data_IF_966181883057
#
_entry.id   IF_966181883057
#
_cell.length_a   1.000
_cell.length_b   1.000
_cell.length_c   1.000
_cell.angle_alpha   90.00
_cell.angle_beta   90.00
_cell.angle_gamma   90.00
#
_symmetry.space_group_name_H-M   'P 1'
#
loop_
_entity.id
_entity.type
_entity.pdbx_description
1 polymer ?
#
# COMPACT_ATOMS: atom_id res chain seq x y z
N UNK A 1 -11.06 61.66 11.37
CA UNK A 1 -11.56 60.44 10.47
C UNK A 1 -10.50 59.56 10.02
N UNK A 2 -9.38 60.53 8.59
CA UNK A 2 -8.73 59.48 8.43
C UNK A 2 -7.97 58.79 9.13
N UNK A 3 -7.24 59.34 9.93
CA UNK A 3 -6.32 58.58 11.07
C UNK A 3 -7.06 57.05 11.15
N UNK A 4 -8.12 56.91 11.64
CA UNK A 4 -8.80 55.52 12.09
C UNK A 4 -8.97 54.39 10.94
N UNK A 5 -9.19 54.92 9.66
CA UNK A 5 -9.11 54.05 8.49
C UNK A 5 -7.83 53.34 8.41
N UNK A 6 -6.50 54.15 8.51
CA UNK A 6 -5.18 53.62 8.22
C UNK A 6 -4.69 52.64 9.50
N UNK A 7 -5.24 52.77 10.57
CA UNK A 7 -5.30 52.18 11.61
C UNK A 7 -5.95 50.28 10.95
N UNK A 8 -6.97 50.79 10.98
CA UNK A 8 -7.62 49.47 10.21
C UNK A 8 -7.30 48.82 9.46
N UNK A 9 -6.66 49.91 7.94
CA UNK A 9 -6.31 48.91 6.80
C UNK A 9 -4.85 47.88 7.29
N UNK A 10 -4.12 48.93 8.36
CA UNK A 10 -2.95 48.25 8.73
C UNK A 10 -3.09 46.56 9.96
N UNK A 11 -4.32 46.73 10.31
CA UNK A 11 -4.82 45.47 11.12
C UNK A 11 -5.29 44.32 10.10
N UNK A 12 -5.78 44.95 8.92
CA UNK A 12 -6.24 43.89 7.94
C UNK A 12 -5.02 43.56 7.30
N UNK A 13 -4.20 44.40 6.68
CA UNK A 13 -2.95 43.72 6.17
C UNK A 13 -2.05 42.70 7.12
N UNK A 14 -2.05 42.49 8.24
CA UNK A 14 -1.61 41.77 9.34
C UNK A 14 -1.78 40.63 9.40
N UNK A 15 -3.16 40.11 9.27
CA UNK A 15 -4.10 39.14 9.17
C UNK A 15 -3.92 38.25 7.51
N UNK A 16 -3.93 39.06 6.74
CA UNK A 16 -3.68 38.34 5.30
C UNK A 16 -2.08 38.03 4.43
N UNK A 17 -1.43 37.44 5.45
CA UNK A 17 -0.16 37.09 5.15
C UNK A 17 -0.30 35.57 5.48
N UNK A 18 -0.42 34.71 3.68
CA UNK A 18 -0.46 33.94 3.54
C UNK A 18 0.31 33.26 4.34
N UNK A 19 0.49 32.26 5.56
CA UNK A 19 1.93 31.63 5.82
C UNK A 19 1.81 30.11 4.93
N UNK A 20 2.97 30.03 4.21
CA UNK A 20 3.03 28.91 3.24
C UNK A 20 2.59 27.63 4.73
N UNK A 21 1.21 27.04 3.86
CA UNK A 21 0.81 25.89 4.19
C UNK A 21 1.63 25.16 4.89
N UNK A 22 2.11 25.00 6.24
CA UNK A 22 3.38 24.05 6.56
C UNK A 22 2.50 22.62 6.64
N UNK A 23 2.54 21.69 5.65
CA UNK A 23 2.32 20.46 5.15
C UNK A 23 2.02 19.90 6.47
N UNK A 24 1.43 20.13 7.87
CA UNK A 24 1.63 19.37 8.93
C UNK A 24 0.26 18.28 8.41
N UNK A 25 0.71 16.56 8.67
CA UNK A 25 -0.18 15.67 8.21
C UNK A 25 -1.21 15.48 9.46
N UNK A 26 -2.81 15.73 8.63
CA UNK A 26 -3.68 15.79 9.85
C UNK A 26 -3.51 14.74 10.85
N UNK A 27 -2.93 14.50 12.43
CA UNK A 27 -2.53 13.77 13.09
C UNK A 27 -4.74 13.09 13.37
N UNK A 28 -4.17 12.52 12.94
CA UNK A 28 -5.77 10.82 13.04
C UNK A 28 -5.61 10.65 14.19
N UNK A 29 -6.12 11.32 15.19
CA UNK A 29 -6.53 10.49 16.50
C UNK A 29 -7.46 9.17 16.27
N UNK A 30 -6.61 7.95 16.22
CA UNK A 30 -7.69 6.70 16.28
C UNK A 30 -8.16 6.48 17.58
N UNK A 31 -8.66 6.84 18.24
CA UNK A 31 -9.44 6.49 19.23
C UNK A 31 -10.21 5.29 20.24
N UNK A 32 -9.96 4.52 18.53
CA UNK A 32 -10.58 3.22 18.67
C UNK A 32 -9.70 2.21 18.67
N UNK A 33 -9.47 1.19 19.80
CA UNK A 33 -8.50 -0.07 19.87
C UNK A 33 -8.71 -1.13 18.67
N UNK A 34 -10.12 -1.19 18.67
CA UNK A 34 -10.17 -1.84 17.46
C UNK A 34 -9.94 -1.79 16.30
N UNK A 35 -10.21 -0.60 15.53
CA UNK A 35 -9.78 -0.07 14.33
C UNK A 35 -8.53 0.36 14.02
N UNK A 36 -7.47 0.68 15.43
CA UNK A 36 -5.97 0.27 15.49
C UNK A 36 -5.46 -0.82 14.96
N UNK A 37 -5.99 -1.77 15.67
CA UNK A 37 -5.31 -3.26 15.53
C UNK A 37 -5.65 -3.67 14.14
N UNK A 38 -6.97 -3.19 13.65
CA UNK A 38 -7.26 -3.81 12.17
C UNK A 38 -6.14 -2.65 11.13
N UNK A 39 -6.30 -1.41 11.54
CA UNK A 39 -4.93 -0.41 10.77
C UNK A 39 -3.39 -1.78 11.26
N UNK A 40 -3.17 -1.77 12.00
CA UNK A 40 -1.24 -2.59 12.05
C UNK A 40 -2.03 -3.68 11.44
N UNK A 41 -2.74 -4.37 11.27
CA UNK A 41 -2.84 -5.44 10.92
C UNK A 41 -2.69 -5.30 9.25
N UNK A 42 -3.91 -4.56 8.80
CA UNK A 42 -3.41 -3.99 6.92
C UNK A 42 -2.34 -3.89 7.01
N UNK A 43 -1.38 -2.78 7.34
CA UNK A 43 0.11 -2.40 6.76
C UNK A 43 1.23 -3.48 7.51
N UNK A 44 1.17 -4.37 8.21
CA UNK A 44 2.17 -5.48 8.23
C UNK A 44 1.59 -6.84 6.74
N UNK A 45 0.29 -6.76 6.36
CA UNK A 45 0.01 -7.28 5.02
C UNK A 45 0.60 -7.20 4.18
N UNK A 46 1.08 -5.80 3.53
CA UNK A 46 1.19 -4.83 2.88
C UNK A 46 2.98 -4.79 2.89
N UNK A 47 3.50 -5.10 3.84
CA UNK A 47 4.99 -5.56 3.79
C UNK A 47 5.08 -6.51 3.27
N UNK A 48 7.01 -6.19 2.21
CA UNK A 48 7.79 -6.97 1.38
C UNK A 48 6.29 -7.88 0.34
N UNK A 49 5.74 -6.87 -0.27
CA UNK A 49 3.91 -7.92 -1.05
C UNK A 49 4.84 -8.61 -2.26
N UNK A 50 5.86 -8.66 -2.12
CA UNK A 50 7.02 -9.37 -2.99
C UNK A 50 7.92 -10.83 -2.84
N UNK A 51 7.81 -10.75 -1.55
CA UNK A 51 8.21 -11.67 -0.68
C UNK A 51 7.67 -12.55 0.26
N UNK A 52 7.37 -13.90 0.51
CA UNK A 52 7.01 -14.63 1.50
C UNK A 52 6.37 -13.79 2.50
N UNK A 53 5.51 -14.05 3.42
CA UNK A 53 5.32 -14.13 4.69
C UNK A 53 6.07 -13.98 5.69
N UNK A 54 6.71 -13.05 6.51
CA UNK A 54 8.10 -12.96 7.37
C UNK A 54 7.30 -13.19 8.99
N UNK A 55 6.53 -12.40 9.33
CA UNK A 55 5.50 -12.36 10.04
C UNK A 55 5.18 -13.53 11.45
N UNK A 56 5.21 -13.89 12.04
CA UNK A 56 5.40 -15.51 12.47
C UNK A 56 3.87 -15.80 12.69
N UNK A 57 3.19 -14.97 13.43
CA UNK A 57 1.22 -14.91 13.37
C UNK A 57 0.91 -15.35 12.06
N UNK A 58 1.00 -14.88 11.17
CA UNK A 58 0.73 -14.42 10.01
C UNK A 58 1.05 -16.12 9.07
N UNK A 59 2.29 -16.17 8.87
CA UNK A 59 3.03 -17.98 9.03
C UNK A 59 1.84 -18.93 9.43
N UNK A 60 1.90 -18.75 11.13
CA UNK A 60 0.93 -19.65 11.58
C UNK A 60 -0.48 -19.83 11.20
N UNK A 61 -0.99 -18.38 10.62
CA UNK A 61 -2.07 -18.10 10.18
C UNK A 61 -2.53 -19.04 8.77
N UNK A 62 -1.53 -18.87 7.87
CA UNK A 62 -1.68 -18.78 6.36
C UNK A 62 -1.58 -21.26 6.23
N UNK A 63 -0.83 -21.14 7.42
CA UNK A 63 -0.64 -22.51 7.13
C UNK A 63 -1.66 -23.05 7.79
N UNK A 64 -2.37 -22.95 8.97
CA UNK A 64 -3.39 -23.35 9.61
C UNK A 64 -5.03 -23.32 9.01
N UNK A 65 -4.96 -22.05 8.70
CA UNK A 65 -6.22 -21.74 7.88
C UNK A 65 -6.76 -22.26 6.27
N UNK A 66 -7.66 -22.75 6.44
CA UNK A 66 -8.43 -23.25 4.83
C UNK A 66 -9.36 -22.60 4.66
N UNK A 67 -9.74 -21.66 3.52
CA UNK A 67 -11.00 -21.47 3.47
C UNK A 67 -11.96 -22.16 3.01
N UNK A 68 -11.52 -23.15 2.49
CA UNK A 68 -12.71 -24.14 1.88
C UNK A 68 -13.11 -25.43 3.26
N UNK A 69 -12.07 -25.34 3.83
CA UNK A 69 -13.17 -26.34 5.77
C UNK A 69 -13.76 -24.93 6.57
N UNK A 70 -14.11 -24.20 6.21
CA UNK A 70 -14.54 -22.81 6.45
C UNK A 70 -15.71 -22.28 5.88
N UNK A 71 -16.23 -22.91 4.79
CA UNK A 71 -17.61 -22.54 3.69
C UNK A 71 -18.63 -21.72 4.75
N UNK A 72 -18.84 -22.36 5.67
CA UNK A 72 -20.57 -21.87 6.82
C UNK A 72 -19.65 -20.52 7.00
N UNK A 73 -18.70 -20.12 7.16
CA UNK A 73 -17.95 -18.65 7.60
C UNK A 73 -18.30 -17.66 6.51
N UNK A 74 -18.86 -18.00 5.54
CA UNK A 74 -19.08 -16.88 4.35
C UNK A 74 -20.50 -16.68 4.18
N UNK A 75 -21.19 -15.88 3.82
CA UNK A 75 -22.31 -15.40 3.38
C UNK A 75 -22.67 -16.12 2.30
N UNK A 76 -22.04 -16.42 0.73
CA UNK A 76 -21.90 -17.10 -0.48
C UNK A 76 -20.76 -17.57 -0.24
N UNK A 77 -20.89 -19.21 0.06
CA UNK A 77 -19.77 -19.92 -0.27
C UNK A 77 -19.56 -20.27 -1.57
N UNK A 78 -20.33 -20.32 -2.55
CA UNK A 78 -20.14 -20.89 -3.89
C UNK A 78 -18.70 -20.03 -4.30
N UNK A 79 -19.09 -18.75 -4.06
CA UNK A 79 -17.81 -18.25 -4.25
C UNK A 79 -16.56 -18.42 -3.92
N UNK A 80 -16.28 -19.17 -2.62
CA UNK A 80 -15.03 -19.36 -2.04
C UNK A 80 -14.85 -20.49 -3.00
N UNK A 81 -15.88 -21.62 -2.95
CA UNK A 81 -15.74 -23.11 -3.92
C UNK A 81 -15.38 -22.57 -5.43
N UNK A 82 -15.92 -21.25 -6.00
CA UNK A 82 -15.43 -21.20 -7.39
C UNK A 82 -14.00 -20.71 -7.12
N UNK A 83 -13.54 -19.70 -6.35
CA UNK A 83 -12.15 -19.08 -6.34
C UNK A 83 -11.25 -20.84 -5.83
N UNK A 84 -11.80 -21.17 -5.10
CA UNK A 84 -10.47 -22.47 -5.03
C UNK A 84 -10.65 -23.60 -6.11
N UNK A 85 -11.59 -23.71 -6.59
CA UNK A 85 -11.82 -24.10 -8.17
C UNK A 85 -9.98 -23.62 -8.68
N UNK A 86 -10.17 -21.87 -8.89
CA UNK A 86 -9.34 -21.56 -10.42
C UNK A 86 -8.04 -21.94 -9.20
N UNK A 87 -7.95 -21.38 -7.83
CA UNK A 87 -6.62 -22.25 -7.28
C UNK A 87 -6.17 -23.42 -7.46
N UNK A 88 -7.16 -24.38 -7.86
CA UNK A 88 -6.58 -25.78 -8.47
C UNK A 88 -5.78 -25.79 -9.64
N UNK A 89 -6.70 -25.67 -10.22
CA UNK A 89 -6.48 -25.94 -11.78
C UNK A 89 -5.76 -24.84 -12.54
N UNK A 90 -5.85 -23.27 -12.65
CA UNK A 90 -5.52 -22.55 -13.54
C UNK A 90 -5.18 -20.91 -12.72
N UNK A 91 -4.76 -20.79 -11.54
CA UNK A 91 -4.47 -19.61 -10.76
C UNK A 91 -3.50 -18.93 -11.30
N UNK A 92 -3.60 -17.60 -11.22
CA UNK A 92 -1.69 -16.87 -11.76
C UNK A 92 -0.54 -17.48 -11.13
N UNK A 93 0.12 -17.83 -11.42
CA UNK A 93 1.19 -18.08 -11.17
C UNK A 93 2.12 -16.58 -10.15
N UNK A 94 2.66 -16.66 -8.92
CA UNK A 94 3.38 -16.14 -8.24
C UNK A 94 4.38 -15.63 -8.85
N UNK A 95 5.07 -14.11 -8.77
CA UNK A 95 5.90 -13.75 -9.68
C UNK A 95 5.34 -13.30 -11.37
N UNK A 96 4.57 -14.11 -11.74
CA UNK A 96 3.59 -13.62 -12.93
C UNK A 96 3.24 -12.04 -13.13
N UNK A 97 3.41 -11.25 -14.03
CA UNK A 97 2.88 -10.22 -14.13
C UNK A 97 1.06 -10.56 -14.13
N UNK A 98 0.49 -9.17 -13.22
CA UNK A 98 -0.72 -9.69 -13.19
C UNK A 98 -1.51 -8.07 -13.85
N UNK A 99 -2.65 -8.35 -14.60
CA UNK A 99 -3.39 -7.07 -15.39
C UNK A 99 -4.99 -7.55 -15.33
N UNK A 100 -5.46 -6.14 -14.33
CA UNK A 100 -6.94 -6.49 -15.14
C UNK A 100 -7.07 -6.26 -16.47
N UNK A 101 -6.81 -5.87 -17.41
CA UNK A 101 -7.06 -5.95 -18.82
C UNK A 101 -7.06 -7.35 -19.14
N UNK A 102 -6.23 -8.37 -18.80
CA UNK A 102 -6.64 -9.75 -19.20
C UNK A 102 -7.56 -10.22 -18.52
N UNK A 103 -8.71 -11.25 -19.11
CA UNK A 103 -10.19 -11.92 -19.09
C UNK A 103 -9.90 -13.17 -17.82
N UNK A 104 -8.59 -13.22 -18.02
CA UNK A 104 -8.49 -14.28 -17.01
C UNK A 104 -8.38 -14.58 -15.94
N UNK A 105 -6.88 -13.41 -16.16
CA UNK A 105 -6.40 -12.46 -14.52
C UNK A 105 -7.86 -11.57 -13.92
N UNK A 106 -8.36 -10.85 -14.62
CA UNK A 106 -10.00 -10.29 -13.95
C UNK A 106 -10.85 -11.57 -13.16
N UNK A 107 -11.30 -12.47 -13.90
CA UNK A 107 -11.84 -13.50 -13.39
C UNK A 107 -11.48 -14.26 -12.34
N UNK A 108 -10.57 -14.55 -12.39
CA UNK A 108 -9.64 -14.89 -11.16
C UNK A 108 -9.28 -13.86 -9.61
N UNK A 109 -9.08 -12.70 -10.02
CA UNK A 109 -9.09 -11.55 -9.02
C UNK A 109 -10.27 -10.72 -8.42
N UNK A 110 -11.94 -11.36 -9.08
CA UNK A 110 -12.86 -11.03 -9.20
C UNK A 110 -13.59 -11.99 -8.01
N UNK A 111 -12.77 -13.55 -8.36
CA UNK A 111 -13.59 -14.33 -7.67
C UNK A 111 -12.62 -14.45 -6.44
N UNK A 112 -10.99 -13.87 -6.26
CA UNK A 112 -10.65 -13.46 -5.11
C UNK A 112 -11.57 -12.01 -3.82
N UNK A 113 -11.46 -11.70 -4.76
CA UNK A 113 -12.56 -10.27 -4.14
C UNK A 113 -14.13 -10.49 -3.68
N UNK A 114 -14.48 -11.67 -4.43
CA UNK A 114 -15.94 -11.82 -3.84
C UNK A 114 -15.38 -13.00 -2.54
N UNK A 115 -14.36 -13.61 -2.38
CA UNK A 115 -14.39 -14.52 -1.07
C UNK A 115 -14.23 -13.69 0.33
N UNK A 116 -13.40 -12.33 -0.16
CA UNK A 116 -13.11 -11.80 0.47
C UNK A 116 -14.30 -10.71 1.21
N UNK A 117 -15.27 -10.23 0.55
CA UNK A 117 -16.18 -9.61 0.17
C UNK A 117 -17.35 -10.32 1.11
N UNK A 118 -17.71 -11.64 0.68
CA UNK A 118 -18.75 -12.20 1.79
C UNK A 118 -18.23 -13.07 2.47
N UNK A 119 -16.99 -12.84 3.20
CA UNK A 119 -16.79 -13.14 4.64
C UNK A 119 -17.74 -12.75 6.24
N UNK A 120 -18.15 -13.74 6.80
CA UNK A 120 -18.84 -12.90 7.75
C UNK A 120 -18.78 -11.79 8.66
N UNK A 121 -17.26 -12.03 8.65
CA UNK A 121 -17.03 -11.10 9.66
C UNK A 121 -15.17 -10.62 9.72
N UNK A 122 -15.00 -9.45 10.24
CA UNK A 122 -13.53 -9.67 10.06
C UNK A 122 -12.65 -10.65 10.12
N UNK A 123 -12.47 -11.14 11.47
CA UNK A 123 -11.83 -12.52 11.55
C UNK A 123 -11.58 -13.66 10.40
N UNK A 124 -12.95 -13.77 10.14
CA UNK A 124 -12.68 -14.60 8.86
C UNK A 124 -12.13 -13.58 7.43
N UNK A 125 -12.83 -12.37 7.37
CA UNK A 125 -11.79 -12.02 6.13
C UNK A 125 -10.25 -11.80 6.53
N UNK A 126 -9.81 -12.09 7.57
CA UNK A 126 -8.15 -11.54 7.92
C UNK A 126 -7.75 -12.58 7.47
N UNK A 127 -7.86 -14.04 8.40
CA UNK A 127 -7.42 -14.87 8.13
C UNK A 127 -7.12 -15.46 6.83
N UNK A 128 -8.71 -15.07 5.66
CA UNK A 128 -8.92 -15.50 4.09
C UNK A 128 -7.84 -14.76 3.73
N UNK A 129 -7.03 -13.69 4.34
CA UNK A 129 -6.73 -12.85 3.28
C UNK A 129 -4.67 -13.09 3.12
N UNK A 130 -5.04 -13.20 4.66
CA UNK A 130 -3.44 -13.69 5.05
C UNK A 130 -2.89 -15.11 4.66
N UNK A 131 -4.38 -16.04 4.38
CA UNK A 131 -3.94 -17.63 3.57
C UNK A 131 -3.69 -16.85 2.08
N UNK A 132 -4.62 -15.98 1.30
CA UNK A 132 -3.94 -15.85 0.14
C UNK A 132 -3.09 -14.75 -0.45
N UNK A 133 -2.53 -13.98 1.00
CA UNK A 133 -1.01 -13.51 0.88
C UNK A 133 -0.09 -14.33 0.20
N UNK A 134 -0.36 -15.64 1.02
CA UNK A 134 1.16 -16.69 1.13
C UNK A 134 1.12 -17.11 -0.15
N UNK A 135 -0.56 -18.18 -0.54
CA UNK A 135 -0.47 -18.94 -1.43
C UNK A 135 -1.05 -17.94 -3.07
N UNK A 136 -1.27 -16.98 -2.86
CA UNK A 136 -1.77 -16.24 -4.74
C UNK A 136 -0.78 -15.19 -4.68
N UNK A 137 -0.64 -15.08 -6.43
CA UNK A 137 -0.13 -13.89 -7.02
C UNK A 137 0.16 -12.36 -6.39
N UNK A 138 1.19 -12.18 -6.07
CA UNK A 138 1.09 -10.72 -5.09
C UNK A 138 0.10 -10.00 -5.54
N UNK A 139 0.32 -9.35 -6.47
CA UNK A 139 0.13 -8.19 -7.27
C UNK A 139 -1.62 -8.50 -7.55
N UNK A 140 -2.49 -9.74 -7.78
CA UNK A 140 -3.27 -9.99 -7.66
C UNK A 140 -4.06 -10.03 -6.40
N UNK A 141 -3.44 -10.47 -5.26
CA UNK A 141 -3.51 -10.57 -4.04
C UNK A 141 -4.17 -8.79 -3.58
N UNK A 142 -2.75 -8.13 -4.06
CA UNK A 142 -2.86 -6.70 -3.54
C UNK A 142 -4.07 -5.91 -3.49
N UNK A 143 -4.65 -6.50 -5.43
CA UNK A 143 -5.63 -5.55 -6.22
C UNK A 143 -7.33 -6.11 -5.28
N UNK A 144 -7.22 -7.38 -5.16
CA UNK A 144 -8.61 -8.21 -4.43
C UNK A 144 -8.99 -7.80 -2.93
N UNK A 145 -7.83 -7.76 -2.42
CA UNK A 145 -7.92 -7.10 -0.67
C UNK A 145 -7.80 -5.11 -0.63
N UNK A 146 -7.08 -4.74 -1.29
CA UNK A 146 -7.22 -3.02 -2.05
C UNK A 146 -8.41 -2.93 -2.08
N UNK A 147 -9.98 -3.82 -3.02
CA UNK A 147 -10.87 -3.54 -3.14
C UNK A 147 -11.78 -3.79 -2.33
N UNK A 148 -11.49 -4.99 -2.13
CA UNK A 148 -12.01 -5.55 -0.24
C UNK A 148 -12.31 -4.54 0.88
N UNK A 149 -11.07 -4.12 1.14
CA UNK A 149 -10.90 -2.78 2.37
C UNK A 149 -11.49 -1.67 2.01
N UNK A 150 -12.07 -1.82 0.48
CA UNK A 150 -12.64 0.01 0.31
C UNK A 150 -14.30 -0.36 0.50
N UNK A 151 -14.60 -1.54 -0.08
CA UNK A 151 -16.24 -2.02 -0.06
C UNK A 151 -16.73 -2.45 0.94
N UNK A 152 -16.22 -2.67 2.38
CA UNK A 152 -16.87 -3.78 3.28
C UNK A 152 -17.02 -2.51 4.34
N UNK A 153 -17.93 -3.20 5.06
CA UNK A 153 -18.51 -1.81 6.07
C UNK A 153 -17.59 -2.28 7.03
N UNK A 154 -16.69 -2.94 7.30
CA UNK A 154 -16.40 -3.38 8.72
C UNK A 154 -14.66 -2.79 8.72
N UNK A 155 -14.51 -2.56 7.56
CA UNK A 155 -13.13 -1.81 7.29
C UNK A 155 -12.98 -0.59 6.75
N UNK A 156 -14.06 0.31 7.52
CA UNK A 156 -13.93 1.40 6.94
C UNK A 156 -13.60 2.58 7.88
N UNK A 157 -12.64 3.72 7.43
CA UNK A 157 -11.87 4.53 8.13
C UNK A 157 -10.34 3.26 8.76
N UNK A 158 -9.91 2.41 7.80
CA UNK A 158 -8.98 1.89 7.51
C UNK A 158 -7.91 2.55 6.05
N UNK A 159 -6.71 3.20 6.32
CA UNK A 159 -6.12 4.05 5.77
C UNK A 159 -5.29 3.14 4.95
N UNK A 160 -5.77 2.92 3.61
CA UNK A 160 -4.46 2.27 2.49
C UNK A 160 -3.20 2.64 2.41
N UNK A 161 -1.87 1.40 2.51
CA UNK A 161 -0.94 2.63 1.72
C UNK A 161 -0.95 2.99 0.11
N UNK A 162 -0.11 4.03 0.00
CA UNK A 162 -0.12 5.17 -1.19
C UNK A 162 0.56 3.66 -2.32
N UNK A 163 0.12 3.22 -3.55
CA UNK A 163 0.40 2.50 -4.39
C UNK A 163 2.13 2.53 -5.14
N UNK A 164 2.74 4.07 -4.86
CA UNK A 164 4.04 3.95 -5.40
C UNK A 164 5.53 3.54 -4.18
N UNK A 165 4.44 3.27 -2.40
CA UNK A 165 5.11 1.93 -1.77
C UNK A 165 5.11 0.80 -1.52
N UNK A 166 3.85 0.30 -2.34
CA UNK A 166 3.31 -0.88 -2.83
C UNK A 166 4.15 -1.33 -4.01
N UNK A 167 4.02 -1.08 -4.75
CA UNK A 167 4.35 -0.59 -6.38
C UNK A 167 5.67 -0.20 -6.83
N UNK A 168 6.85 0.02 -6.43
CA UNK A 168 7.89 0.91 -7.13
C UNK A 168 7.82 1.18 -8.58
N UNK A 169 8.22 0.21 -8.95
CA UNK A 169 8.38 -0.62 -10.21
C UNK A 169 7.62 0.46 -11.29
N UNK A 170 6.39 0.64 -11.11
CA UNK A 170 5.45 1.52 -11.94
C UNK A 170 5.89 2.90 -11.58
N UNK A 171 6.44 3.49 -10.58
CA UNK A 171 6.40 4.95 -10.35
C UNK A 171 7.84 5.09 -10.06
N UNK A 172 9.46 4.28 -10.56
CA UNK A 172 9.96 4.96 -10.57
C UNK A 172 11.20 4.48 -11.66
N UNK A 173 12.09 5.06 -12.58
CA UNK A 173 12.76 4.35 -13.37
C UNK A 173 13.60 3.49 -13.14
N UNK A 174 14.22 2.64 -13.68
CA UNK A 174 14.55 1.44 -13.58
C UNK A 174 16.31 1.47 -13.22
N UNK A 175 16.89 3.25 -13.46
CA UNK A 175 17.96 3.51 -12.77
C UNK A 175 17.79 3.58 -11.09
N UNK A 176 16.99 4.08 -10.61
CA UNK A 176 16.54 4.42 -9.02
C UNK A 176 16.02 2.66 -8.61
N UNK A 177 15.51 2.15 -9.41
CA UNK A 177 15.33 0.83 -8.78
C UNK A 177 16.74 -0.34 -8.90
N UNK A 178 17.54 0.16 -10.04
CA UNK A 178 18.37 -0.32 -10.09
C UNK A 178 19.89 -0.18 -8.99
N UNK A 179 19.99 0.85 -8.38
CA UNK A 179 20.41 2.06 -7.43
C UNK A 179 20.06 1.24 -5.96
N UNK A 180 18.68 1.13 -5.50
CA UNK A 180 18.26 0.43 -4.99
C UNK A 180 18.61 -1.30 -4.57
N UNK A 181 19.03 -1.68 -5.72
CA UNK A 181 18.91 -3.37 -5.55
C UNK A 181 20.52 -3.23 -5.20
N UNK A 182 21.24 -2.48 -5.43
CA UNK A 182 23.00 -2.49 -5.30
C UNK A 182 22.85 -1.99 -4.15
N UNK A 183 22.38 -0.76 -3.16
CA UNK A 183 22.38 -0.48 -1.81
C UNK A 183 22.16 -1.56 -0.95
N UNK A 184 20.94 -2.68 -1.55
CA UNK A 184 20.63 -3.81 -0.75
C UNK A 184 21.85 -4.79 -0.81
N UNK A 185 22.57 -5.09 -1.96
CA UNK A 185 23.75 -5.90 -2.20
C UNK A 185 25.16 -5.89 -1.19
N UNK A 186 25.28 -4.38 -1.57
CA UNK A 186 26.40 -3.75 -0.33
C UNK A 186 26.00 -3.38 0.88
N UNK A 187 24.83 -3.99 1.29
CA UNK A 187 24.30 -3.39 2.48
C UNK A 187 24.92 -4.66 3.93
N UNK A 188 26.15 -3.79 5.04
CA UNK A 188 26.28 -4.48 6.14
C UNK A 188 25.75 -3.95 7.06
N UNK A 189 24.39 -4.79 7.52
CA UNK A 189 24.36 -4.78 8.74
C UNK A 189 23.74 -3.02 9.27
N UNK A 190 23.87 -2.07 8.82
CA UNK A 190 24.06 -0.30 9.47
C UNK A 190 23.50 0.22 8.05
N UNK A 191 22.76 1.16 8.05
CA UNK A 191 21.88 1.42 7.50
C UNK A 191 22.60 3.33 7.54
N UNK A 192 23.20 3.98 6.39
CA UNK A 192 24.03 5.56 7.04
C UNK A 192 22.72 6.34 7.43
N UNK A 193 23.22 6.96 8.04
CA UNK A 193 22.35 7.97 9.45
C UNK A 193 23.22 9.60 8.64
N UNK A 194 21.75 10.24 7.97
CA UNK A 194 21.69 11.28 7.27
C UNK A 194 20.65 12.37 7.19
N UNK A 195 20.87 13.58 8.39
CA UNK A 195 20.00 14.78 8.41
C UNK A 195 18.76 14.05 9.31
N UNK A 196 18.61 13.13 10.42
CA UNK A 196 18.14 13.00 11.15
C UNK A 196 17.40 11.71 10.38
N UNK A 197 17.52 11.05 9.61
CA UNK A 197 16.52 9.87 8.40
C UNK A 197 17.98 8.97 8.62
N UNK A 198 17.38 7.41 8.69
CA UNK A 198 18.24 6.36 9.44
C UNK A 198 17.36 5.35 8.15
N UNK A 199 18.99 5.57 6.81
CA UNK A 199 18.01 4.80 5.26
C UNK A 199 18.70 5.35 4.10
N UNK A 200 18.70 4.87 2.93
CA UNK A 200 19.19 5.22 1.55
C UNK A 200 18.59 6.23 1.08
N UNK A 201 18.99 7.39 0.71
CA UNK A 201 18.40 8.04 -0.13
C UNK A 201 18.83 8.45 -1.42
N UNK A 202 17.64 8.10 -2.55
CA UNK A 202 18.01 7.79 -3.63
C UNK A 202 17.47 9.15 -4.72
N UNK A 203 18.14 10.17 -4.89
CA UNK A 203 17.77 11.43 -5.68
C UNK A 203 17.30 10.59 -7.19
N UNK A 204 15.83 10.62 -7.82
CA UNK A 204 15.40 10.53 -8.77
C UNK A 204 14.89 11.59 -9.79
N UNK A 205 15.30 11.63 -10.83
CA UNK A 205 15.27 12.52 -11.68
C UNK A 205 13.78 12.24 -12.78
N UNK A 206 13.11 13.13 -13.48
CA UNK A 206 12.10 12.62 -14.41
C UNK A 206 12.43 12.33 -15.44
N UNK A 207 11.71 11.71 -16.40
CA UNK A 207 12.34 10.84 -17.87
C UNK A 207 12.02 12.23 -18.47
N UNK A 208 13.22 12.28 -19.52
CA UNK A 208 13.51 13.44 -20.20
C UNK A 208 14.61 14.31 -20.69
N UNK A 209 15.13 13.81 -19.05
CA UNK A 209 16.79 14.56 -18.76
C UNK A 209 17.62 13.96 -19.81
N UNK A 210 17.09 12.69 -20.01
CA UNK A 210 18.23 12.35 -21.18
C UNK A 210 17.72 12.23 -22.83
N UNK A 211 16.85 13.18 -22.83
CA UNK A 211 16.15 13.30 -24.51
C UNK A 211 16.29 14.92 -24.89
N UNK A 212 16.95 15.50 -24.18
CA UNK A 212 17.54 16.95 -24.50
C UNK A 212 18.16 17.73 -23.84
N UNK A 213 19.36 17.57 -23.77
CA UNK A 213 20.70 18.27 -23.02
C UNK A 213 20.23 19.89 -23.12
N UNK A 214 19.62 20.40 -22.40
CA UNK A 214 19.59 21.93 -22.27
C UNK A 214 19.24 22.41 -20.71
N UNK A 215 19.87 22.28 -19.78
CA UNK A 215 19.58 22.83 -18.63
C UNK A 215 19.29 21.81 -17.21
N UNK A 216 19.69 20.73 -16.50
CA UNK A 216 19.22 20.64 -15.64
C UNK A 216 18.68 21.52 -14.42
N UNK A 217 16.86 21.46 -14.53
CA UNK A 217 16.24 22.09 -13.90
C UNK A 217 15.94 21.01 -12.22
N UNK A 218 17.29 21.34 -11.24
CA UNK A 218 17.28 20.61 -10.37
C UNK A 218 15.88 21.52 -9.39
N UNK A 219 14.58 20.38 -9.31
CA UNK A 219 13.39 20.71 -9.12
C UNK A 219 13.31 19.50 -7.92
N UNK A 220 13.63 20.33 -6.69
CA UNK A 220 13.02 19.66 -4.86
C UNK A 220 12.76 18.00 -5.03
N UNK A 221 13.66 17.37 -4.36
CA UNK A 221 13.99 15.43 -4.28
C UNK A 221 12.96 15.69 -3.19
N UNK A 222 12.15 14.43 -3.41
CA UNK A 222 11.06 13.41 -2.71
C UNK A 222 11.80 12.65 -2.11
N UNK A 223 11.69 12.21 -0.65
CA UNK A 223 12.21 11.61 0.20
C UNK A 223 11.41 10.27 -0.52
N UNK A 224 12.06 8.79 -0.64
CA UNK A 224 11.24 8.15 -0.82
C UNK A 224 11.59 6.90 0.59
N UNK A 225 10.39 7.20 1.05
CA UNK A 225 10.82 6.75 2.65
C UNK A 225 10.31 5.23 2.18
N UNK A 226 11.45 4.36 2.76
CA UNK A 226 11.30 2.68 3.18
C UNK A 226 10.69 1.95 1.30
N UNK A 227 12.13 1.76 0.91
CA UNK A 227 12.40 0.22 0.20
C UNK A 227 13.20 -0.13 0.91
N UNK A 228 13.47 -1.44 1.04
CA UNK A 228 14.37 -2.61 1.12
C UNK A 228 13.58 -3.40 3.15
#
# INVERSE_FOLDING_TARGET
>A
MKAILLLAGLCALAVAVPTPTKWIPKKYKIDDKALLEKQLNTLRLYKYINQPLFDKDFVDIAHSYDPEAHLDLYTHSEYVSKFMFYYRHSILPKGQLFTIFDPHHLKQAVALFKTFYYAKDYDTFFKTAVWAREYVNEYMWVYAYTVALVHRPDTYGIVLPPMYEIYPYYFFDSEVIHKAQYYKQIYHSEYPTTDDYTGYTIVANYTGTNINNGTSVIHSGWIAKNFI
#
